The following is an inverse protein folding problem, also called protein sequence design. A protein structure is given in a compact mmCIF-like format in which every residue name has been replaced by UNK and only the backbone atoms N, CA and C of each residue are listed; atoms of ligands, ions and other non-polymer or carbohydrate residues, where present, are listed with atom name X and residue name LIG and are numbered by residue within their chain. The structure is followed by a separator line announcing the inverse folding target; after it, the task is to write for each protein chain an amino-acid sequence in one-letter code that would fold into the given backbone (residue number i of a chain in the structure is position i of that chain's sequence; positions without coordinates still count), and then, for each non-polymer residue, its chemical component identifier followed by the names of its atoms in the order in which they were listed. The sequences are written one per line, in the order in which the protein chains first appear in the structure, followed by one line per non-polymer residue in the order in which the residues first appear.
data_IF_411328459613
#
_entry.id   IF_411328459613
#
_cell.length_a   1.000
_cell.length_b   1.000
_cell.length_c   1.000
_cell.angle_alpha   90.00
_cell.angle_beta   90.00
_cell.angle_gamma   90.00
#
_symmetry.space_group_name_H-M   'P 1'
#
loop_
_entity.id
_entity.type
_entity.pdbx_description
1 polymer ?
#
# COMPACT_ATOMS: atom_id res chain seq x y z
N UNK A 1 24.22 9.86 -2.93
CA UNK A 1 23.61 8.99 -4.10
C UNK A 1 23.06 10.18 -5.06
N UNK A 2 23.50 10.34 -6.63
CA UNK A 2 22.77 11.29 -7.00
C UNK A 2 21.40 10.94 -8.36
N UNK A 3 21.19 12.28 -8.47
CA UNK A 3 19.90 12.06 -9.17
C UNK A 3 19.96 11.15 -10.58
N UNK A 4 19.33 10.60 -11.06
CA UNK A 4 19.66 10.15 -12.60
C UNK A 4 19.33 11.14 -13.14
N UNK A 5 20.13 11.43 -14.52
CA UNK A 5 19.92 12.67 -15.34
C UNK A 5 18.16 12.69 -15.73
N UNK A 6 17.76 13.87 -16.44
CA UNK A 6 16.75 13.77 -16.98
C UNK A 6 16.72 13.32 -18.51
N UNK A 7 16.09 11.58 -18.84
CA UNK A 7 16.32 11.14 -19.90
C UNK A 7 17.27 10.28 -19.29
N UNK A 8 17.61 9.69 -18.50
CA UNK A 8 18.19 8.17 -18.02
C UNK A 8 16.27 7.39 -17.93
N UNK A 9 16.24 6.98 -19.12
CA UNK A 9 15.59 5.55 -19.42
C UNK A 9 16.64 4.24 -18.53
N UNK A 10 15.95 4.00 -17.21
CA UNK A 10 16.70 2.65 -16.88
C UNK A 10 16.59 1.72 -17.75
N UNK A 11 17.00 0.90 -17.74
CA UNK A 11 16.93 -0.43 -18.62
C UNK A 11 16.54 -1.35 -18.05
N UNK A 12 16.05 -2.48 -18.60
CA UNK A 12 15.99 -3.74 -18.23
C UNK A 12 16.48 -4.35 -17.43
N UNK A 13 18.20 -3.95 -18.00
CA UNK A 13 19.27 -4.70 -17.70
C UNK A 13 19.76 -3.76 -16.17
N UNK A 14 19.52 -2.62 -16.01
CA UNK A 14 19.88 -2.00 -14.90
C UNK A 14 19.08 -2.49 -13.89
N UNK A 15 17.71 -3.50 -14.14
CA UNK A 15 17.01 -3.68 -13.13
C UNK A 15 17.19 -5.11 -12.49
N UNK A 16 17.92 -6.12 -13.51
CA UNK A 16 18.07 -6.83 -13.35
C UNK A 16 19.64 -7.21 -12.84
N UNK A 17 20.56 -6.07 -12.83
CA UNK A 17 21.61 -6.20 -12.43
C UNK A 17 21.43 -5.78 -10.84
N UNK A 18 20.56 -4.40 -10.35
CA UNK A 18 19.95 -4.06 -9.58
C UNK A 18 19.17 -4.91 -8.56
N UNK A 19 18.36 -5.90 -8.95
CA UNK A 19 17.94 -7.28 -8.43
C UNK A 19 18.32 -8.57 -7.99
N UNK A 20 19.56 -8.35 -9.06
CA UNK A 20 20.74 -9.44 -8.50
C UNK A 20 21.94 -9.17 -7.35
N UNK A 21 22.03 -7.71 -7.05
CA UNK A 21 22.81 -7.06 -6.27
C UNK A 21 21.67 -7.09 -4.71
N UNK A 22 20.95 -6.79 -4.75
CA UNK A 22 20.09 -6.70 -3.99
C UNK A 22 18.97 -7.34 -3.22
N UNK A 23 18.32 -8.39 -4.44
CA UNK A 23 17.49 -9.37 -3.93
C UNK A 23 15.95 -8.89 -3.49
N UNK A 24 15.41 -7.42 -3.60
CA UNK A 24 14.38 -7.06 -2.95
C UNK A 24 13.82 -6.14 -4.42
N UNK A 25 14.06 -6.61 -5.51
CA UNK A 25 13.00 -6.29 -6.50
C UNK A 25 12.32 -7.76 -7.04
N UNK A 26 11.26 -7.24 -7.29
CA UNK A 26 10.53 -8.34 -8.16
C UNK A 26 9.98 -7.86 -9.51
N UNK A 27 10.77 -8.37 -10.37
CA UNK A 27 10.34 -7.61 -11.44
C UNK A 27 9.21 -8.85 -12.19
N UNK A 28 7.67 -7.77 -12.36
CA UNK A 28 6.65 -8.34 -12.64
C UNK A 28 6.36 -8.08 -14.20
N UNK A 29 5.98 -9.18 -15.43
CA UNK A 29 5.17 -8.67 -16.58
C UNK A 29 3.48 -7.77 -16.60
N UNK A 30 3.89 -6.57 -16.10
CA UNK A 30 2.63 -5.93 -15.97
C UNK A 30 3.19 -4.44 -16.28
N UNK A 31 2.44 -3.76 -17.10
CA UNK A 31 2.09 -2.16 -17.76
C UNK A 31 2.28 -1.02 -16.73
N UNK A 32 3.69 -0.99 -15.88
CA UNK A 32 3.49 0.37 -15.33
C UNK A 32 3.32 1.47 -15.92
N UNK A 33 2.80 2.19 -15.33
CA UNK A 33 2.50 3.84 -15.62
C UNK A 33 0.81 4.36 -15.13
N UNK A 34 1.68 5.30 -14.53
CA UNK A 34 0.15 6.50 -14.53
C UNK A 34 0.05 7.01 -15.67
N UNK A 35 -0.56 6.72 -17.07
CA UNK A 35 -0.86 7.68 -18.21
C UNK A 35 -1.73 8.47 -17.69
N UNK A 36 -1.20 9.64 -17.91
CA UNK A 36 -1.61 11.45 -17.28
C UNK A 36 -3.35 11.32 -17.50
N UNK A 37 -3.75 11.18 -16.13
CA UNK A 37 -5.06 11.77 -15.55
C UNK A 37 -5.84 12.68 -16.34
N UNK A 38 -6.44 12.21 -17.43
CA UNK A 38 -7.04 13.12 -17.87
C UNK A 38 -8.66 12.77 -17.15
N UNK A 39 -9.30 13.28 -16.14
CA UNK A 39 -10.77 13.37 -15.85
C UNK A 39 -11.66 12.89 -17.07
N UNK A 40 -11.65 12.94 -17.78
CA UNK A 40 -12.39 12.90 -19.41
C UNK A 40 -12.31 11.56 -19.75
N UNK A 41 -11.40 10.91 -19.82
CA UNK A 41 -11.37 9.89 -20.08
C UNK A 41 -10.76 8.32 -19.28
N UNK A 42 -11.80 7.76 -19.08
CA UNK A 42 -11.47 6.79 -18.11
C UNK A 42 -10.23 5.43 -18.46
N UNK A 43 -9.28 6.39 -19.36
CA UNK A 43 -8.47 5.16 -20.48
C UNK A 43 -6.84 5.23 -19.61
N UNK A 44 -6.98 3.83 -18.90
CA UNK A 44 -5.38 3.22 -18.54
C UNK A 44 -4.77 3.96 -17.24
N UNK A 45 -5.66 3.52 -16.00
CA UNK A 45 -4.94 3.82 -15.41
C UNK A 45 -4.01 2.16 -14.24
N UNK A 46 -2.91 2.45 -14.11
CA UNK A 46 -2.56 1.41 -12.96
C UNK A 46 -3.57 -0.16 -13.30
N UNK A 47 -2.48 -0.97 -14.70
CA UNK A 47 -3.46 -1.88 -15.28
C UNK A 47 -3.08 -3.30 -14.40
N UNK A 48 -3.81 -3.38 -13.01
CA UNK A 48 -4.06 -4.02 -12.58
C UNK A 48 -2.56 -4.37 -11.42
N UNK A 49 -1.58 -3.08 -11.26
CA UNK A 49 0.00 -3.71 -11.11
C UNK A 49 -0.18 -4.20 -9.14
N UNK A 50 -1.39 -3.75 -8.70
CA UNK A 50 -1.71 -4.08 -7.21
C UNK A 50 -2.64 -5.63 -7.11
N UNK A 51 -2.91 -6.22 -8.25
CA UNK A 51 -3.10 -7.37 -8.72
C UNK A 51 -1.70 -8.56 -8.40
N UNK A 52 -0.61 -8.33 -9.49
CA UNK A 52 0.67 -8.72 -9.63
C UNK A 52 1.33 -8.56 -8.23
N UNK A 53 1.08 -7.47 -7.53
CA UNK A 53 2.01 -7.35 -5.99
C UNK A 53 1.36 -8.51 -5.03
N UNK A 54 -0.09 -8.60 -4.77
CA UNK A 54 -0.53 -9.65 -4.22
C UNK A 54 -0.34 -11.44 -4.56
N UNK A 55 -0.69 -11.52 -6.19
CA UNK A 55 -0.30 -12.48 -6.51
C UNK A 55 1.17 -13.00 -6.56
N UNK A 56 2.04 -12.53 -6.53
CA UNK A 56 3.18 -12.18 -6.14
C UNK A 56 4.12 -12.95 -4.50
N UNK A 57 3.05 -11.91 -3.81
CA UNK A 57 3.04 -12.51 -2.73
C UNK A 57 2.99 -13.60 -1.94
N UNK A 58 1.96 -14.03 -2.69
CA UNK A 58 1.02 -15.08 -2.15
C UNK A 58 1.78 -16.35 -2.80
N UNK A 59 2.45 -16.45 -3.62
CA UNK A 59 2.95 -17.12 -4.77
C UNK A 59 4.73 -17.90 -4.15
N UNK A 60 5.47 -16.61 -3.58
CA UNK A 60 6.76 -16.29 -3.07
C UNK A 60 6.84 -16.22 -1.30
N UNK A 61 5.90 -15.69 -1.29
CA UNK A 61 5.90 -15.63 0.46
C UNK A 61 4.41 -16.30 1.26
N UNK A 62 4.19 -17.30 1.31
CA UNK A 62 2.77 -18.04 1.41
C UNK A 62 2.34 -17.70 2.87
N UNK A 63 3.72 -17.71 3.65
CA UNK A 63 3.68 -17.73 5.13
C UNK A 63 3.36 -16.25 5.45
N UNK A 64 3.34 -15.14 4.75
CA UNK A 64 3.53 -13.84 5.38
C UNK A 64 1.75 -14.02 5.92
N UNK A 65 2.30 -13.23 6.91
CA UNK A 65 0.70 -12.70 7.83
C UNK A 65 -0.09 -11.39 7.49
N UNK A 66 1.23 -10.98 7.05
CA UNK A 66 0.59 -9.38 6.51
C UNK A 66 1.30 -8.77 5.55
N UNK A 67 0.42 -8.20 3.95
CA UNK A 67 1.18 -7.94 2.96
C UNK A 67 0.91 -6.78 2.73
N UNK A 68 2.15 -5.36 2.68
CA UNK A 68 1.59 -4.35 2.49
C UNK A 68 2.01 -3.71 1.60
N UNK A 69 1.24 -2.80 0.91
CA UNK A 69 1.84 -1.64 -0.47
C UNK A 69 2.04 -0.23 0.12
N UNK A 70 3.17 0.25 -0.49
CA UNK A 70 3.49 1.55 -0.39
C UNK A 70 3.58 2.05 -1.54
N UNK A 71 3.64 3.72 -1.29
CA UNK A 71 4.11 4.04 -3.05
C UNK A 71 5.75 4.11 -2.09
N UNK A 72 6.42 4.68 -3.44
CA UNK A 72 7.89 4.92 -3.58
C UNK A 72 8.03 6.64 -2.99
N UNK A 73 7.04 7.05 -2.66
CA UNK A 73 7.14 8.55 -2.34
C UNK A 73 7.27 8.63 -1.29
N UNK A 74 7.09 7.73 -0.58
CA UNK A 74 6.35 7.87 0.93
C UNK A 74 7.86 7.11 2.06
N UNK A 75 7.53 7.81 2.91
CA UNK A 75 8.41 7.93 4.23
C UNK A 75 7.88 6.80 5.55
N UNK A 76 8.13 5.65 5.91
CA UNK A 76 7.41 5.53 7.00
C UNK A 76 8.23 5.03 7.79
N UNK A 77 7.81 5.66 9.03
CA UNK A 77 8.51 5.20 10.35
C UNK A 77 7.38 3.59 10.94
N UNK A 78 7.91 2.88 10.39
CA UNK A 78 7.49 0.98 10.76
C UNK A 78 7.50 1.15 12.32
N UNK A 79 8.03 1.68 12.94
CA UNK A 79 8.16 1.33 14.49
C UNK A 79 6.57 1.90 15.26
N UNK A 80 6.50 2.48 14.87
CA UNK A 80 5.38 3.47 15.22
C UNK A 80 3.85 3.07 14.33
N UNK A 81 4.20 3.22 13.11
CA UNK A 81 2.86 3.12 12.03
C UNK A 81 2.16 1.29 12.40
N UNK A 82 3.42 0.43 12.02
CA UNK A 82 3.02 -1.21 12.45
C UNK A 82 2.32 -1.21 13.16
N UNK A 83 2.73 -0.62 14.92
CA UNK A 83 2.27 -1.57 16.25
C UNK A 83 0.74 -0.06 16.30
N UNK A 84 0.48 0.72 15.54
CA UNK A 84 -0.72 1.69 15.23
C UNK A 84 -1.50 0.88 14.28
N UNK A 85 -1.59 0.28 13.51
CA UNK A 85 -2.30 -0.62 12.54
C UNK A 85 -2.43 -1.97 13.31
N UNK A 86 -1.64 -2.67 13.77
CA UNK A 86 -1.68 -3.76 14.76
C UNK A 86 -2.54 -3.45 16.06
N UNK A 87 -2.59 -2.19 16.55
CA UNK A 87 -2.99 -1.91 18.30
C UNK A 87 -4.42 -2.38 18.25
N UNK A 88 -5.12 -1.98 17.15
CA UNK A 88 -6.11 -1.85 17.12
C UNK A 88 -6.79 -3.15 16.59
N UNK A 89 -6.37 -4.04 16.00
CA UNK A 89 -6.26 -5.54 16.39
C UNK A 89 -6.16 -6.05 16.80
N UNK A 90 -5.01 -6.18 17.36
CA UNK A 90 -4.37 -6.81 18.75
C UNK A 90 -4.65 -6.54 20.15
N UNK A 91 -5.75 -5.73 20.34
CA UNK A 91 -6.47 -5.28 21.75
C UNK A 91 -7.19 -5.97 22.16
N UNK A 92 -7.70 -7.12 21.49
CA UNK A 92 -8.12 -8.34 22.01
C UNK A 92 -7.97 -9.59 22.07
N UNK A 93 -7.17 -9.39 22.04
CA UNK A 93 -6.25 -11.16 22.07
C UNK A 93 -5.13 -11.35 22.38
N UNK A 94 -4.76 -10.96 23.91
CA UNK A 94 -3.59 -11.78 24.54
C UNK A 94 -3.73 -12.97 24.38
N UNK A 95 -2.86 -14.35 25.03
CA UNK A 95 -1.37 -13.94 24.42
C UNK A 95 -0.40 -15.61 24.19
N UNK A 96 -1.28 -15.51 22.69
CA UNK A 96 -1.15 -16.95 21.99
C UNK A 96 -1.56 -16.69 20.58
N UNK A 97 -0.21 -16.98 19.90
CA UNK A 97 -0.15 -16.39 18.61
C UNK A 97 -1.05 -15.44 18.30
N UNK A 98 -0.21 -14.51 17.49
CA UNK A 98 -1.15 -13.36 16.91
C UNK A 98 -1.86 -14.15 15.20
N UNK A 99 -2.49 -14.25 15.18
CA UNK A 99 -3.70 -14.67 13.90
C UNK A 99 -4.10 -13.86 13.31
N UNK A 100 -2.98 -12.63 12.88
CA UNK A 100 -3.56 -12.14 11.46
C UNK A 100 -4.56 -12.49 10.55
N UNK A 101 -5.58 -12.64 11.49
CA UNK A 101 -6.28 -13.04 9.74
C UNK A 101 -7.47 -12.16 10.06
N UNK A 102 -8.00 -12.06 8.00
CA UNK A 102 -9.29 -11.19 7.87
C UNK A 102 -8.66 -9.84 8.21
N UNK A 103 -7.78 -9.62 7.90
CA UNK A 103 -7.21 -8.11 8.77
C UNK A 103 -7.41 -7.32 7.63
N UNK A 104 -7.22 -6.07 7.60
CA UNK A 104 -6.97 -4.92 6.81
C UNK A 104 -6.78 -3.52 7.21
N UNK A 105 -5.43 -3.16 6.92
CA UNK A 105 -4.62 -1.93 7.84
C UNK A 105 -4.06 -1.25 6.50
N UNK A 106 -3.73 0.16 7.08
CA UNK A 106 -3.41 1.50 6.38
C UNK A 106 -4.30 2.42 6.67
N UNK A 107 -4.62 3.58 6.06
CA UNK A 107 -4.83 4.65 5.97
C UNK A 107 -6.35 4.14 5.38
N UNK A 108 -7.04 5.01 7.28
CA UNK A 108 -8.31 5.48 6.36
C UNK A 108 -8.88 6.56 5.57
N UNK A 109 -9.83 6.15 4.57
CA UNK A 109 -9.67 6.98 3.67
C UNK A 109 -11.00 8.09 4.32
N UNK A 110 -11.40 9.39 4.45
CA UNK A 110 -11.79 10.45 4.71
C UNK A 110 -12.93 10.17 3.81
N UNK A 111 -14.07 10.23 3.91
CA UNK A 111 -15.26 10.15 2.87
C UNK A 111 -15.51 10.48 2.03
N UNK A 112 -15.35 11.60 1.81
CA UNK A 112 -15.70 12.51 0.96
C UNK A 112 -14.84 12.09 -0.41
N UNK A 113 -13.34 11.50 -0.63
CA UNK A 113 -12.76 11.29 -1.27
C UNK A 113 -12.88 10.14 -1.92
N UNK A 114 -13.13 9.12 -1.20
CA UNK A 114 -13.55 7.77 -1.59
C UNK A 114 -15.10 7.26 -1.77
N UNK A 115 -15.67 8.28 -1.36
CA UNK A 115 -17.42 8.04 -2.42
C UNK A 115 -17.02 8.29 -3.76
N UNK A 116 -16.72 9.43 -4.34
CA UNK A 116 -16.64 10.18 -5.32
C UNK A 116 -15.65 8.96 -6.30
N UNK A 117 -14.77 8.22 -5.84
CA UNK A 117 -13.52 7.43 -6.80
C UNK A 117 -14.05 6.14 -6.10
N UNK A 118 -14.89 5.54 -5.37
CA UNK A 118 -15.08 4.57 -5.39
C UNK A 118 -16.56 3.79 -6.01
N UNK A 119 -17.21 5.05 -6.71
CA UNK A 119 -18.50 4.90 -7.43
C UNK A 119 -17.82 4.11 -8.84
N UNK A 120 -16.79 4.88 -9.22
CA UNK A 120 -16.16 4.53 -10.52
C UNK A 120 -15.34 3.50 -10.62
N UNK A 121 -15.49 2.53 -9.57
CA UNK A 121 -15.03 1.42 -9.59
C UNK A 121 -15.83 0.60 -9.19
N UNK A 122 -16.49 0.32 -8.40
CA UNK A 122 -17.48 -0.74 -8.11
C UNK A 122 -17.59 -1.00 -6.34
N UNK A 123 -16.94 0.16 -5.61
CA UNK A 123 -16.28 0.35 -3.79
C UNK A 123 -17.99 0.38 -3.40
N UNK A 124 -18.48 -0.37 -2.59
CA UNK A 124 -19.81 0.22 -1.76
C UNK A 124 -19.48 1.30 -0.86
N UNK A 125 -20.50 2.12 -1.06
CA UNK A 125 -20.94 3.58 0.02
C UNK A 125 -20.36 2.88 1.35
N UNK A 126 -19.24 4.06 2.01
CA UNK A 126 -19.01 3.92 3.29
C UNK A 126 -18.39 3.02 3.19
N UNK A 127 -17.26 2.21 2.21
CA UNK A 127 -15.69 2.03 2.53
C UNK A 127 -14.61 2.85 2.90
N UNK A 128 -14.28 2.26 3.74
CA UNK A 128 -13.61 3.11 4.63
C UNK A 128 -11.61 3.14 4.40
N UNK A 129 -11.49 2.77 3.31
CA UNK A 129 -10.30 2.09 3.14
C UNK A 129 -10.06 3.38 1.78
N UNK A 130 -8.42 3.81 1.60
CA UNK A 130 -7.72 4.30 0.62
C UNK A 130 -6.31 4.98 1.49
N UNK A 131 -5.78 5.28 0.41
CA UNK A 131 -4.53 5.87 0.54
C UNK A 131 -3.32 5.21 0.25
N UNK A 132 -1.77 6.34 0.95
CA UNK A 132 -0.68 6.14 0.04
C UNK A 132 0.08 4.32 0.67
N UNK A 133 -0.88 3.86 2.10
CA UNK A 133 -0.43 2.85 2.35
C UNK A 133 -1.62 2.20 2.75
N UNK A 134 -1.75 0.84 2.49
CA UNK A 134 -2.55 -0.35 2.75
C UNK A 134 -1.84 -1.62 2.51
N UNK A 135 -2.75 -2.71 3.18
CA UNK A 135 -2.43 -3.77 3.17
C UNK A 135 -3.60 -4.95 3.92
N UNK A 136 -3.06 -6.21 3.63
CA UNK A 136 -4.11 -7.22 3.88
C UNK A 136 -3.10 -8.31 4.95
N UNK A 137 -4.01 -9.12 5.85
CA UNK A 137 -3.71 -10.28 6.29
C UNK A 137 -3.61 -10.93 5.03
N UNK A 138 -2.49 -12.12 4.71
CA UNK A 138 -2.04 -13.40 4.68
C UNK A 138 -3.05 -13.83 3.73
N UNK A 139 -4.60 -14.45 4.45
CA UNK A 139 -5.64 -14.79 3.92
C UNK A 139 -6.36 -14.03 3.32
N UNK A 140 -6.24 -12.77 3.29
CA UNK A 140 -7.58 -12.13 2.14
C UNK A 140 -6.40 -12.27 1.15
N UNK A 141 -4.85 -11.85 1.25
CA UNK A 141 -4.24 -11.32 0.57
C UNK A 141 -4.08 -12.53 -0.55
N UNK A 142 -4.02 -13.98 -0.47
CA UNK A 142 -3.99 -14.68 -1.03
C UNK A 142 -5.45 -15.29 -1.43
N UNK A 143 -6.52 -15.14 -0.83
CA UNK A 143 -7.72 -15.19 -1.47
C UNK A 143 -7.83 -14.02 -2.96
N UNK A 144 -7.81 -12.47 -2.50
CA UNK A 144 -7.11 -11.76 -3.30
C UNK A 144 -6.74 -12.05 -4.59
N UNK A 145 -5.55 -12.86 -4.61
CA UNK A 145 -4.95 -13.84 -5.62
C UNK A 145 -5.56 -14.70 -6.57
N UNK A 146 -6.30 -15.38 -5.91
CA UNK A 146 -6.57 -16.45 -6.03
C UNK A 146 -8.03 -16.06 -6.81
N UNK A 147 -8.64 -15.00 -6.60
CA UNK A 147 -10.18 -15.08 -6.68
C UNK A 147 -10.33 -13.81 -7.80
N UNK A 148 -9.58 -12.92 -7.57
CA UNK A 148 -9.11 -11.50 -8.22
C UNK A 148 -8.70 -11.55 -9.56
N UNK A 149 -8.67 -10.20 -10.50
CA UNK A 149 -7.32 -10.58 -11.98
C UNK A 149 -6.97 -9.48 -11.91
N UNK A 150 -5.98 -8.93 -12.44
CA UNK A 150 -5.48 -7.23 -13.04
C UNK A 150 -6.51 -6.62 -13.32
N UNK A 151 -7.13 -5.84 -12.86
CA UNK A 151 -8.06 -4.51 -12.38
C UNK A 151 -7.38 -3.17 -13.22
N UNK A 152 -7.94 -2.71 -13.70
CA UNK A 152 -7.32 -1.25 -14.00
C UNK A 152 -8.31 -0.10 -13.09
N UNK A 153 -8.06 0.70 -12.57
CA UNK A 153 -7.83 1.76 -11.48
C UNK A 153 -7.10 2.23 -10.45
N UNK A 154 -7.59 3.36 -9.21
CA UNK A 154 -6.51 3.63 -8.52
C UNK A 154 -6.41 2.32 -7.22
N UNK A 155 -5.29 1.99 -7.73
CA UNK A 155 -5.35 0.64 -6.51
C UNK A 155 -5.48 0.17 -5.12
N UNK A 156 -5.63 1.60 -4.35
CA UNK A 156 -6.61 1.97 -3.03
C UNK A 156 -7.78 1.04 -3.12
N UNK A 157 -8.66 2.06 -3.92
CA UNK A 157 -9.57 1.42 -4.38
C UNK A 157 -10.54 0.21 -4.88
N UNK A 158 -9.20 -0.44 -5.35
CA UNK A 158 -9.39 -1.90 -6.30
C UNK A 158 -9.14 -3.00 -5.12
N UNK A 159 -7.88 -2.47 -3.97
CA UNK A 159 -7.96 -3.33 -2.68
C UNK A 159 -9.14 -3.01 -1.67
N UNK A 160 -9.93 -1.58 -1.78
CA UNK A 160 -11.28 -1.49 -1.20
C UNK A 160 -12.28 -3.26 -1.41
N UNK A 161 -11.80 -3.16 -2.91
CA UNK A 161 -13.32 -3.69 -3.10
C UNK A 161 -12.74 -5.16 -3.20
N UNK A 162 -11.95 -5.57 -2.99
CA UNK A 162 -11.51 -7.39 -3.17
C UNK A 162 -11.70 -7.64 -1.18
N UNK A 163 -11.57 -6.36 -0.53
CA UNK A 163 -11.96 -6.86 0.68
C UNK A 163 -13.82 -6.57 1.21
N UNK A 164 -14.56 -5.68 0.43
CA UNK A 164 -15.50 -6.08 -0.23
C UNK A 164 -15.83 -7.09 -0.22
N UNK A 165 -15.28 -7.79 -1.57
CA UNK A 165 -15.68 -9.62 -2.09
C UNK A 165 -15.26 -10.16 -0.81
N UNK A 166 -14.37 -10.28 -0.34
CA UNK A 166 -13.33 -11.49 0.50
C UNK A 166 -15.08 -11.24 1.69
N UNK A 167 -15.21 -10.17 2.26
CA UNK A 167 -16.31 -10.01 3.56
C UNK A 167 -17.47 -10.97 2.92
N UNK A 168 -17.95 -10.74 2.18
CA UNK A 168 -19.20 -11.73 1.10
C UNK A 168 -19.02 -13.07 0.73
N UNK A 169 -17.83 -13.12 0.59
CA UNK A 169 -17.43 -14.52 0.75
C UNK A 169 -17.44 -15.52 2.11
N UNK A 170 -16.56 -14.92 2.72
CA UNK A 170 -15.66 -15.70 3.66
C UNK A 170 -15.95 -14.82 5.13
N UNK A 171 -16.40 -13.98 5.18
CA UNK A 171 -17.04 -13.05 6.91
C UNK A 171 -16.17 -12.04 6.96
N UNK A 172 -16.44 -11.31 8.19
CA UNK A 172 -16.07 -10.13 8.40
C UNK A 172 -14.57 -9.32 7.56
N UNK A 173 -14.75 -8.76 7.55
CA UNK A 173 -13.45 -7.96 7.18
C UNK A 173 -12.94 -7.02 8.29
N UNK A 174 -12.31 -7.55 9.14
CA UNK A 174 -11.55 -6.43 10.38
C UNK A 174 -10.95 -5.16 9.76
N UNK A 175 -11.31 -4.34 10.00
CA UNK A 175 -11.22 -2.74 9.56
C UNK A 175 -10.22 -1.96 10.71
N UNK A 176 -10.02 -2.36 11.79
CA UNK A 176 -9.50 -2.15 13.03
C UNK A 176 -8.20 -2.04 12.81
N UNK A 177 -7.44 -2.12 11.62
CA UNK A 177 -6.21 -1.58 11.65
C UNK A 177 -5.89 -0.84 10.45
N UNK A 178 -6.86 -0.11 10.23
CA UNK A 178 -7.20 1.15 9.33
C UNK A 178 -7.12 2.28 10.12
N UNK A 179 -6.07 3.38 10.09
CA UNK A 179 -5.55 4.74 10.93
C UNK A 179 -6.61 5.76 9.97
N UNK A 180 -7.01 6.57 11.10
CA UNK A 180 -7.61 7.96 10.96
C UNK A 180 -6.29 8.68 10.29
N UNK A 181 -6.78 10.16 9.48
CA UNK A 181 -5.04 10.62 9.45
C UNK A 181 -4.81 11.17 10.91
N UNK A 182 -5.92 11.64 11.71
CA UNK A 182 -4.87 11.94 12.70
C UNK A 182 -4.25 10.93 13.88
N UNK A 183 -4.30 9.76 13.25
CA UNK A 183 -3.56 8.68 14.55
C UNK A 183 -2.43 8.10 13.45
N UNK A 184 -2.41 8.81 12.34
CA UNK A 184 -1.11 8.22 10.94
C UNK A 184 -0.55 9.40 11.50
N UNK A 185 -0.67 10.60 11.95
CA UNK A 185 0.44 11.84 12.73
C UNK A 185 1.84 10.91 13.03
N UNK A 186 2.84 11.45 12.55
CA UNK A 186 4.16 10.62 13.12
C UNK A 186 4.45 9.59 12.40
N UNK A 187 3.37 8.59 11.78
CA UNK A 187 3.57 7.05 11.22
C UNK A 187 4.27 7.41 9.91
N UNK A 188 3.81 8.15 8.99
CA UNK A 188 4.36 8.75 7.70
C UNK A 188 4.28 9.77 7.53
N UNK A 189 4.96 9.86 6.06
CA UNK A 189 4.87 11.38 5.12
C UNK A 189 4.56 11.24 3.80
N UNK A 190 3.58 11.49 3.34
CA UNK A 190 3.30 11.52 2.10
C UNK A 190 2.60 12.53 1.25
N UNK A 191 2.89 13.02 0.01
CA UNK A 191 4.08 12.96 -0.71
C UNK A 191 5.34 13.43 -0.35
N UNK A 192 6.31 12.56 -0.77
CA UNK A 192 7.67 12.93 -0.58
C UNK A 192 8.41 13.41 -1.79
N UNK A 193 8.16 14.19 -2.75
CA UNK A 193 8.14 14.81 -3.79
C UNK A 193 9.30 15.36 -4.56
N UNK A 194 10.21 15.23 -3.23
CA UNK A 194 12.11 15.85 -3.64
C UNK A 194 12.71 14.74 -2.86
N UNK A 195 13.65 14.54 -3.60
CA UNK A 195 14.86 13.44 -3.29
C UNK A 195 15.40 13.91 -1.86
N UNK A 196 15.57 15.60 -2.17
CA UNK A 196 16.49 16.53 -0.72
C UNK A 196 15.35 15.69 0.80
N UNK A 197 14.04 16.21 0.29
CA UNK A 197 12.69 16.11 0.91
C UNK A 197 13.34 14.73 1.90
N UNK A 198 13.29 13.61 0.69
CA UNK A 198 13.27 12.03 1.00
C UNK A 198 14.82 12.03 1.65
N UNK A 199 15.45 12.34 1.41
CA UNK A 199 16.85 11.54 2.12
C UNK A 199 17.21 12.47 3.77
N UNK A 200 16.80 13.79 3.59
CA UNK A 200 16.22 14.28 5.35
C UNK A 200 15.78 13.85 5.82
N UNK A 201 14.71 12.94 5.32
CA UNK A 201 13.47 12.09 6.17
C UNK A 201 13.87 10.70 6.43
N UNK A 202 14.23 9.64 5.79
CA UNK A 202 14.57 8.67 5.70
C UNK A 202 16.07 8.76 6.50
N UNK A 203 16.97 10.01 6.73
CA UNK A 203 17.95 10.05 7.57
C UNK A 203 17.46 10.30 8.92
N UNK A 204 16.67 11.36 9.20
CA UNK A 204 15.62 11.47 10.41
C UNK A 204 15.19 10.02 11.58
N UNK A 205 14.84 9.20 10.00
CA UNK A 205 13.81 8.16 10.99
C UNK A 205 14.86 6.99 11.34
N UNK A 206 15.92 6.65 10.15
CA UNK A 206 16.95 5.81 10.40
C UNK A 206 17.60 6.04 12.28
N UNK A 207 18.60 7.59 12.32
CA UNK A 207 18.73 8.21 13.45
C UNK A 207 18.12 7.91 14.35
N UNK A 208 16.74 7.90 14.50
CA UNK A 208 15.50 8.03 16.00
C UNK A 208 14.98 9.25 16.12
N UNK A 209 15.42 10.16 15.18
CA UNK A 209 15.11 11.88 15.50
C UNK A 209 13.18 11.95 14.80
N UNK A 210 12.73 11.29 14.93
CA UNK A 210 11.09 10.85 14.47
C UNK A 210 11.19 11.79 13.19
N UNK A 211 9.63 11.07 12.99
CA UNK A 211 8.99 12.00 11.63
C UNK A 211 8.82 13.34 11.57
N UNK A 212 8.95 14.12 12.81
CA UNK A 212 8.56 15.52 13.18
C UNK A 212 9.54 16.46 12.70
N UNK A 213 10.65 16.13 12.43
CA UNK A 213 11.75 16.75 11.20
C UNK A 213 11.71 17.18 10.66
N UNK A 214 11.05 16.40 9.85
CA UNK A 214 10.25 16.42 8.16
C UNK A 214 8.87 17.05 7.81
N UNK A 215 8.38 17.57 8.90
CA UNK A 215 7.09 18.52 8.85
C UNK A 215 7.48 19.78 9.16
N UNK A 216 8.67 20.08 8.79
CA UNK A 216 9.01 21.59 8.97
C UNK A 216 9.47 22.09 7.74
N UNK A 217 8.34 22.26 6.99
CA UNK A 217 8.21 24.14 5.88
C UNK A 217 7.26 24.79 6.50
#
# INVERSE_FOLDING_TARGET
IGRPPAGSSVSQRDLEEEQAQHGDLALMDCQDGLKKMNFTTHGRQNNGKIWYVFDWAARNVPEADLVLKQDDDMVIDWRIALPRMLGGAIQWQAPLGLQLQRLFVGQLCPWILCHVMGDAVGVAPGSRCGGPIFGFSGDVARWAAANGRPEAGPEDMVGCKWANQFERAMGQVDTSGLLAMQDSVEAWIHPVKSPVVYAKCHGSMVRGSGVRSCWGM
#
